data_IF_518489484035
#
_entry.id   IF_518489484035
#
_cell.length_a   1.000
_cell.length_b   1.000
_cell.length_c   1.000
_cell.angle_alpha   90.00
_cell.angle_beta   90.00
_cell.angle_gamma   90.00
#
_symmetry.space_group_name_H-M   'P 1'
#
loop_
_entity.id
_entity.type
_entity.pdbx_description
1 polymer ?
#
# COMPACT_ATOMS: atom_id res chain seq x y z
N UNK A 1 -17.46 11.18 -0.80
CA UNK A 1 -15.92 11.56 -0.40
C UNK A 1 -15.62 12.36 -0.99
N UNK A 2 -14.59 13.88 -0.79
CA UNK A 2 -14.01 14.14 -1.84
C UNK A 2 -13.38 13.84 -2.78
N UNK A 3 -12.28 12.63 -2.40
CA UNK A 3 -11.33 11.91 -3.16
C UNK A 3 -11.95 11.76 -4.69
N UNK A 4 -13.17 10.97 -4.42
CA UNK A 4 -13.88 10.47 -5.74
C UNK A 4 -14.55 11.28 -6.98
N UNK A 5 -14.18 12.66 -7.29
CA UNK A 5 -13.77 13.51 -7.85
C UNK A 5 -12.58 13.82 -9.05
N UNK A 6 -11.56 13.16 -8.18
CA UNK A 6 -10.80 13.35 -9.02
C UNK A 6 -9.99 12.22 -9.60
N UNK A 7 -9.21 11.93 -11.13
CA UNK A 7 -9.19 11.34 -11.61
C UNK A 7 -7.77 10.28 -11.01
N UNK A 8 -7.82 9.39 -10.45
CA UNK A 8 -7.01 8.98 -9.71
C UNK A 8 -6.03 8.05 -10.59
N UNK A 9 -6.17 7.81 -12.34
CA UNK A 9 -4.98 7.29 -12.88
C UNK A 9 -3.84 8.32 -13.28
N UNK A 10 -4.37 9.47 -13.33
CA UNK A 10 -3.46 10.40 -13.24
C UNK A 10 -2.62 10.97 -12.06
N UNK A 11 -3.40 11.28 -10.96
CA UNK A 11 -2.97 11.84 -9.93
C UNK A 11 -1.99 10.98 -8.52
N UNK A 12 -1.64 11.68 -8.10
CA UNK A 12 -0.42 11.21 -7.18
C UNK A 12 -1.84 11.16 -6.10
N UNK A 13 -1.86 10.10 -5.31
CA UNK A 13 -2.74 9.65 -4.35
C UNK A 13 -2.68 11.03 -3.24
N UNK A 14 -1.22 10.46 -2.90
CA UNK A 14 -0.78 11.71 -1.45
C UNK A 14 -0.69 13.12 -1.90
N UNK A 15 -0.39 13.33 -2.95
CA UNK A 15 -0.66 15.38 -3.42
C UNK A 15 -2.01 15.87 -3.22
N UNK A 16 -2.73 14.48 -3.48
CA UNK A 16 -4.47 15.16 -3.70
C UNK A 16 -5.06 15.18 -2.02
N UNK A 17 -4.63 14.22 -1.27
CA UNK A 17 -4.37 13.95 0.17
C UNK A 17 -4.06 15.01 0.74
N UNK A 18 -2.61 15.68 0.84
CA UNK A 18 -2.09 16.59 1.35
C UNK A 18 -2.13 17.55 0.97
N UNK A 19 -2.17 18.43 -0.05
CA UNK A 19 -2.41 19.30 -0.94
C UNK A 19 -3.29 19.99 -1.33
N UNK A 20 -4.99 18.88 -1.65
CA UNK A 20 -6.14 19.67 -2.27
C UNK A 20 -7.19 19.42 -0.41
N UNK A 21 -6.29 17.96 -0.33
CA UNK A 21 -7.59 17.56 0.68
C UNK A 21 -7.51 18.50 2.14
N UNK A 22 -5.95 18.77 2.37
CA UNK A 22 -5.57 19.23 3.44
C UNK A 22 -5.23 18.35 5.19
N UNK A 23 -5.24 16.91 4.65
CA UNK A 23 -5.21 15.73 5.31
C UNK A 23 -3.63 15.95 5.66
N UNK A 24 -2.93 16.07 6.75
CA UNK A 24 -1.96 15.63 6.95
C UNK A 24 -1.39 14.57 7.59
N UNK A 25 -0.78 13.42 6.67
CA UNK A 25 -0.62 11.93 6.70
C UNK A 25 0.75 12.04 8.26
N UNK A 26 0.89 11.60 9.08
CA UNK A 26 1.79 11.17 10.34
C UNK A 26 2.36 9.76 10.32
N UNK A 27 1.41 9.07 10.28
CA UNK A 27 2.13 7.26 10.43
C UNK A 27 1.55 6.34 9.80
N UNK A 28 2.49 5.48 9.49
CA UNK A 28 1.96 4.29 8.70
C UNK A 28 2.15 3.07 9.15
N UNK A 29 1.32 2.28 9.66
CA UNK A 29 1.53 1.26 9.43
C UNK A 29 1.39 -0.28 8.61
N UNK A 30 2.64 -0.57 8.16
CA UNK A 30 2.92 -1.91 7.50
C UNK A 30 2.93 -3.21 7.45
N UNK A 31 2.17 -4.13 7.14
CA UNK A 31 2.56 -6.22 6.98
C UNK A 31 3.09 -5.91 5.74
N UNK A 32 3.66 -7.36 6.05
CA UNK A 32 4.45 -7.58 4.85
C UNK A 32 4.25 -8.99 4.92
N UNK A 33 3.57 -10.16 4.40
CA UNK A 33 3.24 -11.53 4.33
C UNK A 33 3.29 -12.62 3.59
N UNK A 34 3.31 -13.54 3.10
CA UNK A 34 2.92 -14.73 2.38
C UNK A 34 1.77 -14.72 1.68
N UNK A 35 1.30 -14.57 0.41
CA UNK A 35 -0.45 -15.02 -0.01
C UNK A 35 0.14 -16.11 -0.58
N UNK A 36 -1.03 -17.12 -0.54
CA UNK A 36 -1.34 -18.19 -1.76
C UNK A 36 -2.41 -17.76 -2.60
N UNK A 37 -2.06 -17.51 -4.11
CA UNK A 37 -3.07 -16.76 -5.09
C UNK A 37 -4.30 -17.90 -5.14
N UNK A 38 -5.86 -17.15 -5.21
CA UNK A 38 -6.59 -17.91 -6.40
C UNK A 38 -6.15 -18.03 -7.59
N UNK A 39 -7.35 -18.17 -8.66
CA UNK A 39 -7.35 -18.06 -9.45
C UNK A 39 -7.63 -16.88 -10.52
N UNK A 40 -8.48 -16.07 -10.17
CA UNK A 40 -8.20 -14.75 -10.16
C UNK A 40 -7.03 -13.74 -10.23
N UNK A 41 -6.21 -13.67 -8.94
CA UNK A 41 -4.97 -13.31 -8.92
C UNK A 41 -3.98 -13.53 -9.88
N UNK A 42 -4.01 -15.09 -9.96
CA UNK A 42 -3.32 -15.41 -10.79
C UNK A 42 -3.19 -15.31 -12.55
N UNK A 43 -4.25 -14.73 -12.63
CA UNK A 43 -4.83 -14.16 -14.32
C UNK A 43 -4.46 -12.23 -14.49
N UNK A 44 -4.36 -12.27 -13.44
CA UNK A 44 -4.12 -10.67 -13.08
C UNK A 44 -2.63 -10.16 -13.18
N UNK A 45 -1.68 -11.25 -12.38
CA UNK A 45 -0.81 -11.04 -12.28
C UNK A 45 0.17 -11.74 -12.97
N UNK A 46 -0.46 -12.61 -14.20
CA UNK A 46 -0.05 -13.44 -15.31
C UNK A 46 1.30 -14.24 -14.25
N UNK A 47 0.42 -15.27 -13.64
CA UNK A 47 1.58 -16.27 -13.10
C UNK A 47 0.51 -17.76 -12.38
N UNK A 48 1.63 -18.66 -12.14
CA UNK A 48 0.91 -20.27 -11.91
C UNK A 48 0.11 -20.25 -10.59
N UNK A 49 -1.09 -20.63 -10.71
CA UNK A 49 -2.36 -20.72 -9.25
C UNK A 49 -1.90 -21.37 -8.38
N UNK A 50 -0.39 -22.25 -8.63
CA UNK A 50 0.65 -22.76 -7.39
C UNK A 50 1.53 -21.92 -6.43
N UNK A 51 1.24 -20.80 -7.37
CA UNK A 51 2.57 -19.34 -6.67
C UNK A 51 1.95 -18.90 -5.19
N UNK A 52 2.93 -18.47 -4.63
CA UNK A 52 3.32 -17.33 -3.53
C UNK A 52 3.66 -16.30 -3.53
N UNK A 53 2.71 -15.20 -3.69
CA UNK A 53 2.97 -13.47 -3.51
C UNK A 53 3.53 -13.38 -2.27
N UNK A 54 4.20 -11.87 -2.31
CA UNK A 54 4.02 -11.21 -1.03
C UNK A 54 2.95 -10.50 -1.11
N UNK A 55 1.88 -10.42 0.15
CA UNK A 55 1.68 -9.37 0.33
C UNK A 55 1.56 -8.64 1.28
N UNK A 56 1.22 -7.53 1.04
CA UNK A 56 1.53 -5.74 1.86
C UNK A 56 -0.09 -5.45 1.82
N UNK A 57 0.03 -5.30 3.02
CA UNK A 57 -0.76 -4.31 3.75
C UNK A 57 -0.53 -3.18 4.50
N UNK A 58 -1.22 -2.23 4.26
CA UNK A 58 -0.84 -0.65 5.23
C UNK A 58 -2.18 0.46 5.33
N UNK A 59 -1.89 0.83 6.38
CA UNK A 59 -2.92 1.84 6.84
C UNK A 59 -2.00 3.48 7.47
N UNK A 60 -2.63 3.98 6.57
CA UNK A 60 -1.81 5.62 7.32
C UNK A 60 -2.88 6.37 8.15
N UNK A 61 -2.55 6.69 8.68
CA UNK A 61 -3.20 7.57 10.13
C UNK A 61 -2.85 9.20 9.98
N UNK A 62 -3.82 10.29 9.70
CA UNK A 62 -3.28 11.47 10.03
C UNK A 62 -2.60 11.85 11.54
N UNK A 63 -2.36 12.84 11.65
CA UNK A 63 -1.83 13.59 12.86
C UNK A 63 -2.87 13.64 14.48
N UNK A 64 -4.00 13.19 14.28
CA UNK A 64 -5.09 12.84 15.29
C UNK A 64 -5.03 11.70 15.51
N UNK A 65 -4.73 10.85 14.71
CA UNK A 65 -4.34 9.13 14.84
C UNK A 65 -5.76 8.67 14.37
N UNK A 66 -6.43 8.91 13.24
CA UNK A 66 -7.49 8.64 12.54
C UNK A 66 -6.91 7.84 10.66
N UNK A 67 -7.71 6.61 11.28
CA UNK A 67 -7.14 6.23 9.23
C UNK A 67 -7.65 6.82 8.43
N UNK A 68 -6.99 7.52 7.57
CA UNK A 68 -7.02 7.79 6.29
C UNK A 68 -7.26 6.97 4.96
N UNK A 69 -6.11 6.01 4.88
CA UNK A 69 -5.80 5.37 3.99
C UNK A 69 -5.94 3.95 4.54
N UNK A 70 -6.51 2.71 3.56
CA UNK A 70 -6.04 1.00 3.42
C UNK A 70 -5.85 0.69 2.06
N UNK A 71 -4.65 0.25 2.21
CA UNK A 71 -3.91 -0.09 1.22
C UNK A 71 -3.86 -1.84 1.14
N UNK A 72 -4.05 -3.00 0.26
CA UNK A 72 -3.69 -3.85 0.02
C UNK A 72 -2.95 -4.27 -1.31
N UNK A 73 -1.94 -4.89 -1.60
CA UNK A 73 -1.16 -5.35 -2.68
C UNK A 73 -0.31 -6.77 -2.88
N UNK A 74 -0.82 -6.98 -3.71
CA UNK A 74 0.02 -8.26 -4.20
C UNK A 74 1.36 -8.30 -5.08
N UNK A 75 2.48 -8.54 -4.83
CA UNK A 75 3.40 -8.77 -5.39
C UNK A 75 4.38 -10.19 -5.32
N UNK A 76 4.87 -10.19 -7.03
CA UNK A 76 5.07 -11.03 -7.56
C UNK A 76 7.11 -11.30 -7.21
N UNK A 77 7.30 -12.56 -5.98
CA UNK A 77 8.75 -12.01 -5.47
C UNK A 77 9.64 -11.95 -6.56
N UNK A 78 9.47 -12.71 -7.75
CA UNK A 78 10.64 -13.14 -8.50
C UNK A 78 10.71 -11.24 -9.81
N UNK A 79 9.76 -10.53 -9.46
CA UNK A 79 9.93 -9.00 -9.96
C UNK A 79 10.20 -8.29 -8.97
N UNK A 80 9.63 -8.02 -7.92
CA UNK A 80 9.64 -7.01 -6.45
C UNK A 80 10.72 -7.79 -4.95
N UNK A 81 10.88 -6.72 -4.74
CA UNK A 81 12.05 -7.09 -3.46
C UNK A 81 11.61 -5.50 -2.26
N UNK A 82 10.57 -5.86 -1.64
CA UNK A 82 10.92 -4.88 -0.17
C UNK A 82 12.28 -4.58 0.66
N UNK A 83 13.39 -3.54 0.09
CA UNK A 83 14.07 -3.05 0.85
C UNK A 83 14.11 -2.08 2.55
N UNK A 84 14.24 -2.72 3.54
CA UNK A 84 13.95 -1.89 4.38
C UNK A 84 14.88 -1.50 4.69
N UNK A 85 15.41 -0.33 5.13
CA UNK A 85 16.69 0.29 5.91
C UNK A 85 16.25 1.26 7.11
N UNK A 86 17.13 0.55 8.71
CA UNK A 86 15.91 0.95 9.69
C UNK A 86 17.08 1.47 10.70
N UNK A 87 17.25 2.47 11.31
CA UNK A 87 18.26 3.24 12.30
C UNK A 87 17.72 2.81 13.55
N UNK A 88 18.77 2.51 14.15
CA UNK A 88 18.81 2.55 16.21
C UNK A 88 18.43 4.12 16.20
N UNK A 89 17.74 4.44 17.16
CA UNK A 89 17.76 5.95 17.72
C UNK A 89 18.24 5.67 18.92
N UNK A 90 19.34 6.30 18.93
CA UNK A 90 19.92 5.86 20.46
C UNK A 90 19.29 7.25 21.24
N UNK A 91 19.05 7.31 22.59
CA UNK A 91 18.27 7.92 23.41
C UNK A 91 19.23 9.10 24.10
#
# INVERSE_FOLDING_TARGET
MKLSTFDLNTATIYDLLENELYINLSEAEQSITTHQINKQEATHLEIHESSTVLRAERVIYDQFGKAVESYQGLYRPDMYVFRIKTKRKLL
#
